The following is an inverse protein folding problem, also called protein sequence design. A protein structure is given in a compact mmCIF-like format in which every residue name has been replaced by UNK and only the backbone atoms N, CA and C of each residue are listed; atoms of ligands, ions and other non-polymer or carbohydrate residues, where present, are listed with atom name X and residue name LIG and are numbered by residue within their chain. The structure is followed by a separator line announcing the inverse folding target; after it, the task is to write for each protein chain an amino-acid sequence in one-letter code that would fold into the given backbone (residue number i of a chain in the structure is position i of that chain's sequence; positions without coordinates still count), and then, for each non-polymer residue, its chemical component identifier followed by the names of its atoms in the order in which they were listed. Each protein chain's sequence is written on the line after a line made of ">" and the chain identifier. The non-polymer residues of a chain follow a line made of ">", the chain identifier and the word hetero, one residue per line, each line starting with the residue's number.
data_IF_788788455852
#
_entry.id   IF_788788455852
#
_cell.length_a   1.000
_cell.length_b   1.000
_cell.length_c   1.000
_cell.angle_alpha   90.00
_cell.angle_beta   90.00
_cell.angle_gamma   90.00
#
_symmetry.space_group_name_H-M   'P 1'
#
loop_
_entity.id
_entity.type
_entity.pdbx_description
1 polymer ?
#
# COMPACT_ATOMS: atom_id res chain seq x y z
N UNK A 1 14.38 35.66 41.23
CA UNK A 1 13.27 35.16 40.18
C UNK A 1 13.60 34.34 39.54
N UNK A 2 12.88 32.77 40.13
CA UNK A 2 13.47 31.55 39.68
C UNK A 2 12.79 31.19 38.39
N UNK A 3 13.16 30.87 37.10
CA UNK A 3 12.56 30.84 35.71
C UNK A 3 12.53 28.95 36.00
N UNK A 4 11.18 28.80 36.17
CA UNK A 4 11.34 27.17 36.36
C UNK A 4 10.79 26.74 34.18
N UNK A 5 11.88 26.36 34.02
CA UNK A 5 11.91 25.88 32.48
C UNK A 5 11.10 24.62 32.00
N UNK A 6 9.70 24.55 31.88
CA UNK A 6 8.90 23.42 31.74
C UNK A 6 9.67 22.74 30.21
N UNK A 7 10.05 21.52 30.44
CA UNK A 7 10.34 20.64 29.15
C UNK A 7 8.94 19.91 28.87
N UNK A 8 9.02 20.51 27.30
CA UNK A 8 8.22 20.19 26.21
C UNK A 8 7.89 18.36 26.59
N UNK A 9 6.50 18.34 27.10
CA UNK A 9 6.06 16.93 26.96
C UNK A 9 5.60 16.26 25.33
N UNK A 10 6.26 15.73 25.34
CA UNK A 10 6.65 14.46 23.62
C UNK A 10 5.09 14.14 24.07
N UNK A 11 4.37 14.42 22.52
CA UNK A 11 3.17 13.29 22.95
C UNK A 11 3.25 12.21 22.79
N UNK A 12 2.59 11.35 23.50
CA UNK A 12 2.99 10.08 24.05
C UNK A 12 1.93 9.26 22.65
N UNK A 13 2.80 7.92 21.92
CA UNK A 13 2.14 7.41 21.00
C UNK A 13 0.37 6.79 21.11
N UNK A 14 -0.31 7.01 20.58
CA UNK A 14 -1.52 6.06 20.71
C UNK A 14 -1.28 5.08 21.02
N UNK A 15 -0.19 4.04 20.85
CA UNK A 15 -0.66 2.67 21.11
C UNK A 15 0.22 2.32 22.12
N UNK A 16 1.04 3.23 23.17
CA UNK A 16 1.94 2.99 23.91
C UNK A 16 1.23 2.04 25.09
N UNK A 17 1.48 1.13 25.45
CA UNK A 17 1.08 -0.20 26.18
C UNK A 17 -0.01 -1.19 25.50
N UNK A 18 -0.65 -0.72 24.23
CA UNK A 18 -1.50 -1.36 23.48
C UNK A 18 -1.08 -2.52 22.82
N UNK A 19 -1.37 -3.84 23.18
CA UNK A 19 -1.16 -4.81 22.54
C UNK A 19 -1.93 -5.04 21.04
N UNK A 20 -1.32 -4.40 19.98
CA UNK A 20 -2.01 -4.64 18.52
C UNK A 20 -1.97 -5.56 18.05
N UNK A 21 -2.58 -6.47 18.16
CA UNK A 21 -2.07 -7.99 17.75
C UNK A 21 -1.61 -8.42 16.16
N UNK A 22 -0.83 -9.16 16.18
CA UNK A 22 -0.75 -9.84 14.28
C UNK A 22 -1.98 -9.64 13.72
N UNK A 23 -2.22 -8.51 12.56
CA UNK A 23 -3.22 -8.91 11.92
C UNK A 23 -3.35 -10.52 11.21
N UNK A 24 -4.63 -10.81 11.00
CA UNK A 24 -4.85 -12.09 10.06
C UNK A 24 -4.29 -12.60 8.63
N UNK A 25 -3.63 -12.89 8.09
CA UNK A 25 -3.46 -13.19 6.60
C UNK A 25 -4.74 -13.48 5.91
N UNK A 26 -5.03 -12.63 4.44
CA UNK A 26 -6.06 -13.39 3.71
C UNK A 26 -5.51 -14.85 3.13
N UNK A 27 -6.60 -15.70 3.37
CA UNK A 27 -6.45 -17.00 2.91
C UNK A 27 -6.77 -16.83 1.61
N UNK A 28 -6.24 -18.24 0.76
CA UNK A 28 -6.19 -18.59 -0.56
C UNK A 28 -7.95 -18.15 -1.53
N UNK A 29 -9.23 -18.65 -1.12
CA UNK A 29 -10.02 -18.65 -0.97
C UNK A 29 -10.84 -17.34 -1.23
N UNK A 30 -10.31 -17.06 0.07
CA UNK A 30 -10.77 -15.09 0.25
C UNK A 30 -10.17 -14.19 -0.70
N UNK A 31 -9.25 -14.29 -1.22
CA UNK A 31 -8.34 -13.62 -2.04
C UNK A 31 -8.97 -13.75 -3.56
N UNK A 32 -9.29 -15.20 -3.80
CA UNK A 32 -10.39 -15.44 -5.39
C UNK A 32 -11.72 -14.91 -4.95
N UNK A 33 -12.45 -14.69 -3.92
CA UNK A 33 -13.83 -14.49 -3.68
C UNK A 33 -13.83 -12.75 -3.66
N UNK A 34 -12.70 -12.32 -3.50
CA UNK A 34 -12.12 -10.48 -3.32
C UNK A 34 -12.35 -10.59 -4.89
N UNK A 35 -11.32 -11.18 -5.60
CA UNK A 35 -10.88 -11.51 -7.31
C UNK A 35 -12.12 -10.72 -7.98
N UNK A 36 -13.19 -11.98 -7.86
CA UNK A 36 -14.51 -12.46 -8.50
C UNK A 36 -15.47 -11.70 -8.58
N UNK A 37 -15.14 -10.78 -6.80
CA UNK A 37 -16.72 -9.77 -6.75
C UNK A 37 -15.82 -8.33 -7.57
N UNK A 38 -14.88 -7.86 -7.70
CA UNK A 38 -14.44 -7.29 -8.68
C UNK A 38 -14.46 -7.39 -9.91
N UNK A 39 -14.33 -8.92 -10.15
CA UNK A 39 -14.52 -8.49 -11.64
C UNK A 39 -15.78 -8.51 -12.10
N UNK A 40 -16.87 -9.27 -11.39
CA UNK A 40 -18.21 -9.17 -11.58
C UNK A 40 -18.91 -7.69 -11.82
N UNK A 41 -18.32 -6.82 -10.50
CA UNK A 41 -18.39 -5.48 -10.41
C UNK A 41 -18.00 -4.46 -11.59
N UNK A 42 -17.03 -5.18 -12.26
CA UNK A 42 -16.65 -4.40 -13.63
C UNK A 42 -15.53 -2.85 -12.51
N UNK A 43 -15.16 -3.61 -11.50
CA UNK A 43 -14.19 -2.52 -10.72
C UNK A 43 -12.79 -2.22 -11.51
N UNK A 44 -12.94 -2.11 -12.32
CA UNK A 44 -11.22 -1.95 -13.29
C UNK A 44 -9.98 -1.94 -12.42
N UNK A 45 -10.39 -0.65 -11.73
CA UNK A 45 -9.09 0.07 -10.72
C UNK A 45 -8.78 -0.88 -9.47
N UNK A 46 -10.14 -1.12 -8.95
CA UNK A 46 -9.48 -1.62 -7.48
C UNK A 46 -9.66 -2.90 -7.73
N UNK A 47 -9.67 -3.69 -9.29
CA UNK A 47 -9.24 -5.20 -9.36
C UNK A 47 -7.64 -5.00 -9.44
N UNK A 48 -7.46 -3.71 -10.58
CA UNK A 48 -5.44 -3.93 -10.79
C UNK A 48 -4.93 -3.73 -9.74
N UNK A 49 -5.12 -2.69 -8.30
CA UNK A 49 -5.06 -2.41 -7.37
C UNK A 49 -4.52 -3.46 -6.35
N UNK A 50 -6.06 -4.06 -6.26
CA UNK A 50 -5.65 -5.72 -5.49
C UNK A 50 -4.70 -6.45 -6.10
N UNK A 51 -4.89 -6.76 -7.66
CA UNK A 51 -4.34 -7.74 -8.40
C UNK A 51 -2.68 -7.44 -8.25
N UNK A 52 -2.34 -6.35 -8.03
CA UNK A 52 -0.49 -5.85 -7.80
C UNK A 52 -0.38 -6.14 -6.44
N UNK A 53 -1.27 -5.57 -5.60
CA UNK A 53 -1.07 -5.45 -4.16
C UNK A 53 -0.54 -7.06 -3.76
N UNK A 54 -1.22 -7.78 -4.51
CA UNK A 54 -0.83 -9.72 -4.18
C UNK A 54 0.34 -9.70 -4.06
N UNK A 55 0.30 -9.47 -5.82
CA UNK A 55 1.82 -9.75 -6.42
C UNK A 55 3.11 -9.37 -6.22
N UNK A 56 3.10 -8.01 -5.57
CA UNK A 56 4.09 -6.68 -5.18
C UNK A 56 4.47 -7.21 -3.70
N UNK A 57 3.82 -7.57 -3.11
CA UNK A 57 3.51 -7.35 -1.49
C UNK A 57 4.32 -6.24 -1.03
N UNK A 58 3.99 -5.00 -1.75
CA UNK A 58 4.31 -4.19 -1.31
C UNK A 58 3.90 -3.19 0.04
N UNK A 59 4.35 -2.43 0.47
CA UNK A 59 3.90 -1.56 1.52
C UNK A 59 2.76 -0.68 0.88
N UNK A 60 1.06 -0.13 1.36
CA UNK A 60 0.29 0.35 1.13
C UNK A 60 0.93 2.10 0.62
N UNK A 61 2.33 2.68 1.10
CA UNK A 61 2.80 3.51 1.04
C UNK A 61 3.60 3.65 -0.25
N UNK A 62 4.18 2.38 -0.15
CA UNK A 62 4.92 2.05 -1.74
C UNK A 62 4.27 1.91 -2.86
N UNK A 63 3.02 1.16 -2.67
CA UNK A 63 2.54 0.44 -3.69
C UNK A 63 1.56 2.01 -4.21
N UNK A 64 0.74 2.80 -3.64
CA UNK A 64 0.23 4.24 -3.96
C UNK A 64 1.00 5.20 -4.71
N UNK A 65 2.44 4.96 -4.58
CA UNK A 65 3.33 6.03 -5.27
C UNK A 65 3.88 5.78 -6.53
N UNK A 66 3.48 4.13 -6.71
CA UNK A 66 3.73 3.51 -8.03
C UNK A 66 3.59 4.58 -9.71
N UNK A 67 4.21 4.63 -10.43
CA UNK A 67 4.08 5.29 -11.66
C UNK A 67 3.99 4.13 -12.80
N UNK A 68 3.22 4.88 -13.83
CA UNK A 68 3.53 3.92 -14.73
C UNK A 68 4.34 3.16 -15.14
N UNK A 69 5.35 4.14 -15.65
CA UNK A 69 7.01 4.04 -15.76
C UNK A 69 8.07 3.05 -14.83
N UNK A 70 7.18 2.76 -13.64
CA UNK A 70 8.01 1.97 -13.02
C UNK A 70 8.19 0.37 -13.10
N UNK A 71 6.52 0.23 -14.20
CA UNK A 71 6.21 -0.99 -14.36
C UNK A 71 6.04 -1.60 -15.64
N UNK A 72 5.85 -0.01 -16.74
CA UNK A 72 5.54 -0.25 -18.14
C UNK A 72 6.80 0.63 -19.06
N UNK A 73 6.53 -0.55 -20.27
CA UNK A 73 7.82 0.07 -20.85
C UNK A 73 6.73 0.51 -22.20
N UNK A 74 6.70 1.34 -22.64
CA UNK A 74 5.64 1.86 -23.48
C UNK A 74 4.15 1.33 -23.52
N UNK A 75 3.28 0.63 -24.55
CA UNK A 75 2.30 0.07 -24.35
C UNK A 75 2.31 -1.32 -23.85
N UNK A 76 3.53 -1.99 -23.08
CA UNK A 76 3.66 -3.01 -22.31
C UNK A 76 4.09 -2.93 -21.30
N UNK A 77 3.40 -4.13 -20.55
CA UNK A 77 3.48 -4.29 -18.46
C UNK A 77 4.83 -5.23 -18.92
N UNK A 78 6.00 -4.55 -18.13
CA UNK A 78 6.70 -5.67 -17.84
C UNK A 78 6.51 -6.93 -16.78
N UNK A 79 6.79 -7.87 -17.12
CA UNK A 79 6.65 -9.55 -16.17
C UNK A 79 7.43 -9.15 -14.78
N UNK A 80 8.29 -8.62 -14.44
CA UNK A 80 9.17 -7.73 -13.56
C UNK A 80 9.09 -6.20 -13.54
N UNK A 81 9.39 -6.49 -12.11
CA UNK A 81 9.19 -4.77 -11.60
C UNK A 81 10.18 -4.29 -10.69
N UNK A 82 10.90 -3.17 -10.87
CA UNK A 82 11.55 -2.92 -9.76
C UNK A 82 11.34 -1.58 -9.06
N UNK A 83 11.11 -1.62 -7.80
CA UNK A 83 10.64 -0.18 -6.77
C UNK A 83 11.83 -0.35 -6.15
N UNK A 84 12.02 1.30 -5.64
CA UNK A 84 12.86 1.14 -4.23
C UNK A 84 11.37 1.36 -3.32
N UNK A 85 12.26 1.01 -2.31
CA UNK A 85 11.06 0.78 -0.52
C UNK A 85 11.61 2.37 -0.56
N UNK A 86 10.64 3.20 0.10
CA UNK A 86 11.40 4.34 0.58
C UNK A 86 11.40 4.71 1.89
N UNK A 87 10.91 3.69 2.53
CA UNK A 87 11.36 3.12 4.14
C UNK A 87 12.72 2.80 4.14
N UNK A 88 13.47 1.70 3.38
CA UNK A 88 14.54 0.74 3.68
C UNK A 88 15.42 1.44 2.59
N UNK A 89 15.09 2.32 1.73
CA UNK A 89 15.88 2.21 0.23
C UNK A 89 16.53 1.14 -0.44
N UNK A 90 15.39 0.55 -0.44
CA UNK A 90 16.47 -1.02 -1.14
C UNK A 90 15.48 -1.39 -2.46
N UNK A 91 15.97 -1.82 -3.03
CA UNK A 91 15.58 -1.74 -4.59
C UNK A 91 14.62 -3.45 -4.00
N UNK A 92 13.61 -3.46 -4.51
CA UNK A 92 12.69 -4.89 -4.81
C UNK A 92 12.05 -5.03 -5.68
N UNK A 93 12.43 -6.06 -6.19
CA UNK A 93 12.14 -6.89 -7.46
C UNK A 93 10.56 -7.74 -7.15
N UNK A 94 9.66 -7.61 -7.94
CA UNK A 94 8.82 -8.75 -7.70
C UNK A 94 8.08 -9.42 -9.42
N UNK A 95 7.35 -9.86 -9.35
CA UNK A 95 7.04 -10.43 -10.67
C UNK A 95 5.26 -10.09 -10.55
N UNK A 96 5.03 -9.64 -11.46
CA UNK A 96 3.63 -9.25 -12.15
C UNK A 96 2.82 -10.13 -13.04
N UNK A 97 2.20 -11.06 -12.47
CA UNK A 97 1.62 -12.21 -13.01
C UNK A 97 0.73 -11.73 -14.31
N UNK A 98 0.29 -12.18 -15.44
CA UNK A 98 -0.06 -12.27 -17.09
C UNK A 98 -1.72 -11.20 -17.01
N UNK A 99 -2.80 -11.99 -15.31
CA UNK A 99 -3.91 -11.83 -15.45
C UNK A 99 -3.51 -10.09 -14.57
N UNK A 100 -2.67 -10.05 -13.71
CA UNK A 100 -2.56 -8.81 -13.40
C UNK A 100 -2.08 -7.70 -14.24
N UNK A 101 -1.09 -8.34 -15.36
CA UNK A 101 -0.59 -7.09 -16.33
C UNK A 101 -1.69 -7.03 -17.17
N UNK A 102 -2.52 -7.83 -17.47
CA UNK A 102 -4.22 -7.54 -18.22
C UNK A 102 -4.94 -6.06 -17.51
N UNK A 103 -5.00 -6.59 -16.32
CA UNK A 103 -5.50 -5.58 -15.46
C UNK A 103 -5.29 -4.18 -15.30
N UNK A 104 -3.82 -4.18 -15.50
CA UNK A 104 -3.35 -3.09 -15.56
C UNK A 104 -3.26 -2.29 -16.73
N UNK A 105 -3.26 -3.24 -17.73
CA UNK A 105 -3.60 -2.43 -19.44
C UNK A 105 -4.87 -1.88 -19.03
N UNK A 106 -6.04 -2.52 -19.17
CA UNK A 106 -7.04 -2.25 -19.10
C UNK A 106 -7.22 -1.13 -18.04
N UNK A 107 -7.02 -0.97 -17.00
CA UNK A 107 -6.66 0.31 -16.04
C UNK A 107 -6.57 1.94 -16.87
N UNK A 108 -5.07 1.54 -17.11
CA UNK A 108 -4.21 2.79 -17.61
C UNK A 108 -5.15 2.95 -19.16
N UNK A 109 -5.75 2.23 -19.92
CA UNK A 109 -6.31 3.21 -21.05
C UNK A 109 -7.66 3.39 -20.41
N UNK A 110 -8.63 2.62 -19.88
CA UNK A 110 -9.61 3.53 -19.48
C UNK A 110 -9.29 4.97 -18.33
N UNK A 111 -8.63 4.98 -17.50
CA UNK A 111 -8.28 6.17 -17.13
C UNK A 111 -6.78 7.63 -18.12
N UNK A 112 -6.80 6.22 -19.28
CA UNK A 112 -5.73 7.35 -20.31
C UNK A 112 -4.30 7.98 -19.44
N UNK A 113 -3.81 7.06 -18.75
CA UNK A 113 -2.45 7.29 -17.72
C UNK A 113 -1.40 7.50 -18.88
N UNK A 114 -0.93 8.54 -18.40
CA UNK A 114 0.65 8.29 -18.94
C UNK A 114 1.83 7.77 -18.32
N UNK A 115 2.99 7.83 -18.78
CA UNK A 115 4.18 7.64 -18.07
C UNK A 115 4.61 7.85 -16.85
N UNK A 116 4.50 8.84 -16.55
CA UNK A 116 4.93 10.17 -15.44
C UNK A 116 3.73 10.12 -14.69
N UNK A 117 2.14 9.69 -14.68
CA UNK A 117 1.25 9.66 -13.70
C UNK A 117 1.51 8.82 -13.04
N UNK A 118 0.94 8.82 -11.65
CA UNK A 118 0.56 7.94 -10.25
C UNK A 118 -0.44 6.51 -11.66
N UNK A 119 0.15 5.22 -11.16
CA UNK A 119 -0.41 4.22 -11.61
C UNK A 119 -2.08 4.17 -11.13
N UNK A 120 -2.25 4.71 -9.81
CA UNK A 120 -3.40 4.75 -9.37
C UNK A 120 -3.34 6.61 -8.38
N UNK A 121 -4.31 7.25 -9.32
CA UNK A 121 -4.38 8.98 -9.00
C UNK A 121 -5.50 8.63 -7.88
N UNK A 122 -5.57 9.96 -7.49
CA UNK A 122 -6.59 10.01 -6.85
C UNK A 122 -7.77 10.84 -7.09
N UNK A 123 -8.98 10.36 -7.06
CA UNK A 123 -10.31 10.81 -7.94
C UNK A 123 -10.72 12.41 -7.83
N UNK A 124 -10.34 13.07 -6.96
CA UNK A 124 -10.35 14.21 -6.57
C UNK A 124 -9.33 15.31 -7.33
N UNK A 125 -7.91 14.74 -7.54
CA UNK A 125 -7.28 15.11 -8.35
C UNK A 125 -6.07 13.87 -8.45
N UNK A 126 -5.74 14.57 -10.51
CA UNK A 126 -5.30 13.29 -11.39
C UNK A 126 -3.51 13.28 -10.85
N UNK A 127 -3.27 14.76 -10.66
CA UNK A 127 -1.85 15.02 -10.15
C UNK A 127 -1.59 14.25 -9.23
N UNK A 128 -2.24 14.05 -8.19
CA UNK A 128 -1.96 13.46 -6.92
C UNK A 128 -2.39 11.43 -7.03
N UNK A 129 -1.42 11.10 -5.91
CA UNK A 129 -1.31 9.75 -5.92
C UNK A 129 -2.60 9.40 -4.69
N UNK A 130 -3.04 8.38 -5.11
CA UNK A 130 -4.24 7.75 -3.93
C UNK A 130 -3.53 7.59 -2.31
N UNK A 131 -4.58 8.48 -1.34
CA UNK A 131 -3.64 8.56 -0.47
C UNK A 131 -3.77 7.34 0.34
N UNK A 132 -2.66 7.02 1.26
CA UNK A 132 -2.94 5.75 1.93
C UNK A 132 -3.45 5.14 2.89
N UNK A 133 -4.27 6.07 3.32
CA UNK A 133 -5.72 5.98 4.33
C UNK A 133 -7.15 5.98 3.26
N UNK A 134 -7.08 6.58 2.21
CA UNK A 134 -8.02 5.88 1.27
C UNK A 134 -7.64 4.74 0.60
N UNK A 135 -6.58 3.94 0.74
CA UNK A 135 -6.06 2.72 0.24
C UNK A 135 -6.70 1.75 1.21
N UNK A 136 -6.40 2.01 2.38
CA UNK A 136 -6.58 1.16 3.61
C UNK A 136 -8.54 0.86 3.75
N UNK A 137 -8.73 1.83 3.47
CA UNK A 137 -10.70 2.13 2.89
C UNK A 137 -10.92 1.02 1.97
N UNK A 138 -10.32 1.37 1.08
CA UNK A 138 -10.88 0.83 -0.06
C UNK A 138 -10.76 -1.32 0.26
N UNK A 139 -9.26 -1.35 0.74
CA UNK A 139 -8.88 -2.68 1.27
C UNK A 139 -9.77 -2.95 2.50
N UNK A 140 -10.46 -2.62 3.25
CA UNK A 140 -11.29 -2.48 4.16
C UNK A 140 -12.84 -2.82 3.27
N UNK A 141 -12.91 -2.16 2.30
CA UNK A 141 -14.46 -2.74 2.38
C UNK A 141 -14.28 -3.74 1.06
N UNK A 142 -13.38 -4.09 0.18
CA UNK A 142 -13.36 -5.37 -0.44
C UNK A 142 -13.30 -6.66 0.71
N UNK A 143 -12.69 -6.82 1.96
CA UNK A 143 -13.27 -7.70 2.95
C UNK A 143 -14.14 -7.66 3.95
N UNK A 144 -15.20 -6.60 3.87
CA UNK A 144 -16.19 -6.74 4.24
C UNK A 144 -16.91 -7.21 3.32
N UNK A 145 -17.07 -7.00 1.97
CA UNK A 145 -17.61 -7.31 0.67
C UNK A 145 -18.03 -8.79 0.88
N UNK A 146 -16.92 -9.49 0.95
CA UNK A 146 -16.60 -11.06 1.52
C UNK A 146 -17.84 -11.65 2.51
N UNK A 147 -17.94 -10.66 3.36
CA UNK A 147 -18.32 -10.94 4.13
C UNK A 147 -17.45 -11.55 5.97
N UNK A 148 -16.10 -11.34 5.85
CA UNK A 148 -15.04 -11.17 6.73
C UNK A 148 -15.12 -9.84 7.68
N UNK A 149 -14.81 -9.91 8.76
CA UNK A 149 -14.42 -8.87 10.12
C UNK A 149 -13.56 -8.45 9.63
N UNK A 150 -13.58 -6.80 8.41
CA UNK A 150 -12.45 -5.61 8.50
C UNK A 150 -11.54 -5.76 9.69
N UNK A 151 -12.26 -5.98 10.92
CA UNK A 151 -11.28 -5.24 12.20
C UNK A 151 -9.90 -6.46 12.27
N UNK A 152 -9.75 -7.47 11.49
CA UNK A 152 -9.22 -8.98 11.54
C UNK A 152 -8.10 -8.77 10.21
N UNK A 153 -8.15 -7.67 9.59
CA UNK A 153 -7.92 -7.83 8.06
C UNK A 153 -7.80 -6.62 7.73
N UNK A 154 -6.07 -6.44 7.63
CA UNK A 154 -5.99 -4.86 7.26
C UNK A 154 -4.20 -4.83 7.66
N UNK A 155 -3.25 -3.67 6.46
CA UNK A 155 -2.14 -3.13 6.51
C UNK A 155 -2.29 -2.58 8.08
N UNK A 156 -1.43 -2.71 9.35
CA UNK A 156 -0.96 -1.89 10.28
C UNK A 156 -0.53 -0.81 9.68
N UNK A 157 -0.75 0.32 10.48
CA UNK A 157 0.01 1.31 10.27
C UNK A 157 1.44 1.46 11.18
N UNK A 158 2.41 0.80 10.18
CA UNK A 158 3.54 0.33 11.07
C UNK A 158 4.27 1.98 11.84
N UNK A 159 4.73 1.63 13.01
CA UNK A 159 6.44 2.49 13.10
C UNK A 159 6.66 1.28 13.31
N UNK A 160 7.76 0.51 12.39
CA UNK A 160 8.94 -0.10 13.13
C UNK A 160 10.15 0.72 12.92
N UNK A 161 10.50 1.95 13.65
CA UNK A 161 11.75 2.53 13.34
C UNK A 161 12.79 1.34 13.80
N UNK A 162 14.45 1.48 13.37
CA UNK A 162 15.31 0.74 13.88
C UNK A 162 15.76 0.88 15.39
N UNK A 163 16.16 -0.51 15.67
CA UNK A 163 16.44 -0.73 17.29
C UNK A 163 18.11 0.32 16.93
N UNK A 164 17.50 1.47 17.75
CA UNK A 164 18.86 2.18 18.19
C UNK A 164 20.06 1.55 19.69
N UNK A 165 21.07 1.74 18.96
CA UNK A 165 22.27 0.65 19.06
C UNK A 165 22.54 1.84 20.00
N UNK A 166 22.87 1.18 21.70
CA UNK A 166 23.11 1.98 22.79
C UNK A 166 24.71 2.62 22.83
N UNK A 167 24.95 4.06 22.25
CA UNK A 167 26.20 4.52 21.95
C UNK A 167 26.14 4.87 23.55
N UNK A 168 26.66 4.25 24.51
CA UNK A 168 27.65 4.86 25.69
C UNK A 168 28.84 4.84 24.83
N UNK A 169 29.41 6.26 24.81
CA UNK A 169 30.50 6.83 24.94
C UNK A 169 30.58 8.10 25.84
N UNK A 170 30.94 7.22 27.62
CA UNK A 170 31.93 7.95 28.18
C UNK A 170 33.05 8.18 27.96
N UNK A 171 33.53 9.68 28.44
CA UNK A 171 34.93 10.34 28.13
C UNK A 171 35.49 9.99 27.23
#
# INVERSE_FOLDING_TARGET
>A
MNVVTESPSTPTPWNKGKLVGQKVPLRLRDIWAIRVRLQLAKKTRDLALFNLAIDSKLRGCDLVNLRVRDIAHGACISPRAIVMQQKTHRPVQFEITEQTRIAIIDWIQLAQLRSEDFLFPSRINSAKQLLTRQYARIVKAWVTEIGLDASMYGQSPDPVGPPQADKRCNA
#
